data_IF_816823394750
#
_entry.id   IF_816823394750
#
_cell.length_a   1.000
_cell.length_b   1.000
_cell.length_c   1.000
_cell.angle_alpha   90.00
_cell.angle_beta   90.00
_cell.angle_gamma   90.00
#
_symmetry.space_group_name_H-M   'P 1'
#
loop_
_entity.id
_entity.type
_entity.pdbx_description
1 polymer ?
#
# COMPACT_ATOMS: atom_id res chain seq x y z
N UNK A 1 -5.70 4.97 28.70
CA UNK A 1 -5.89 5.49 27.22
C UNK A 1 -5.23 4.78 26.65
N UNK A 2 -6.22 3.35 25.69
CA UNK A 2 -5.78 2.99 24.67
C UNK A 2 -5.54 3.66 23.35
N UNK A 3 -4.62 3.61 22.78
CA UNK A 3 -4.38 4.58 21.31
C UNK A 3 -4.56 3.85 20.54
N UNK A 4 -5.00 4.57 19.28
CA UNK A 4 -5.73 3.84 18.38
C UNK A 4 -4.65 3.45 17.40
N UNK A 5 -5.08 1.86 17.18
CA UNK A 5 -3.98 1.46 15.64
C UNK A 5 -3.28 2.56 14.49
N UNK A 6 -2.64 2.23 14.03
CA UNK A 6 -2.42 3.06 12.35
C UNK A 6 -3.54 2.03 11.88
N UNK A 7 -3.99 2.84 10.91
CA UNK A 7 -5.02 2.06 9.78
C UNK A 7 -4.05 1.96 8.46
N UNK A 8 -3.68 1.48 8.72
CA UNK A 8 -2.64 0.45 7.18
C UNK A 8 -3.43 0.18 6.65
N UNK A 9 -4.22 -0.79 6.59
CA UNK A 9 -4.84 -1.33 5.51
C UNK A 9 -6.04 -0.36 4.88
N UNK A 10 -6.49 0.71 5.58
CA UNK A 10 -7.61 1.79 5.18
C UNK A 10 -6.44 2.77 3.90
N UNK A 11 -5.39 2.85 4.59
CA UNK A 11 -4.41 3.77 3.48
C UNK A 11 -4.09 2.75 2.47
N UNK A 12 -3.51 1.76 2.30
CA UNK A 12 -2.87 0.73 1.32
C UNK A 12 -4.86 1.01 0.34
N UNK A 13 -5.18 0.81 0.64
CA UNK A 13 -7.00 0.51 0.08
C UNK A 13 -7.12 2.04 -0.69
N UNK A 14 -7.28 3.14 0.07
CA UNK A 14 -7.27 4.13 -0.68
C UNK A 14 -6.26 4.46 -1.66
N UNK A 15 -5.09 4.48 -1.08
CA UNK A 15 -3.95 5.14 -2.14
C UNK A 15 -3.66 4.48 -3.06
N UNK A 16 -3.84 3.02 -3.30
CA UNK A 16 -3.33 2.24 -4.32
C UNK A 16 -4.60 1.10 -5.22
N UNK A 17 -6.24 1.65 -4.53
CA UNK A 17 -6.97 1.25 -5.61
C UNK A 17 -7.59 2.19 -5.79
N UNK A 18 -7.51 3.49 -5.66
CA UNK A 18 -7.44 4.58 -6.51
C UNK A 18 -7.15 4.75 -7.88
N UNK A 19 -7.87 5.53 -8.67
CA UNK A 19 -7.49 5.56 -10.41
C UNK A 19 -6.22 6.29 -10.38
N UNK A 20 -5.67 5.68 -11.46
CA UNK A 20 -4.18 6.36 -11.47
C UNK A 20 -4.36 7.65 -12.10
N UNK A 21 -4.42 8.72 -10.95
CA UNK A 21 -4.44 10.19 -11.58
C UNK A 21 -3.30 11.34 -11.05
N UNK A 22 -2.93 11.93 -11.95
CA UNK A 22 -1.41 13.31 -11.43
C UNK A 22 -1.56 14.01 -10.34
N UNK A 23 -2.87 14.30 -10.16
CA UNK A 23 -3.44 15.65 -9.16
C UNK A 23 -4.32 14.50 -7.70
N UNK A 24 -4.01 13.96 -7.32
CA UNK A 24 -4.92 12.74 -6.06
C UNK A 24 -3.70 13.69 -5.05
N UNK A 25 -4.75 14.22 -4.45
CA UNK A 25 -4.79 14.81 -2.48
C UNK A 25 -3.48 13.83 -1.78
N UNK A 26 -2.71 14.10 -1.41
CA UNK A 26 -1.62 13.32 -0.38
C UNK A 26 -2.67 12.27 0.52
N UNK A 27 -2.60 10.94 0.55
CA UNK A 27 -2.80 10.28 1.60
C UNK A 27 -2.63 10.44 3.14
N UNK A 28 -3.79 10.91 4.16
CA UNK A 28 -3.61 11.49 5.37
C UNK A 28 -2.94 10.42 6.15
N UNK A 29 -2.65 9.26 6.27
CA UNK A 29 -2.22 8.03 7.15
C UNK A 29 -2.30 8.12 8.67
N UNK A 30 -2.44 9.45 9.14
CA UNK A 30 -2.70 9.58 10.53
C UNK A 30 -4.25 10.26 11.28
N UNK A 31 -5.04 10.99 9.95
CA UNK A 31 -6.34 11.01 10.30
C UNK A 31 -6.71 9.60 10.29
N UNK A 32 -6.83 9.13 11.57
CA UNK A 32 -7.55 8.04 11.99
C UNK A 32 -8.94 8.09 11.61
N UNK A 33 -9.54 6.68 11.43
CA UNK A 33 -10.21 6.17 10.67
C UNK A 33 -11.23 7.29 10.02
N UNK A 34 -11.03 8.47 9.05
CA UNK A 34 -11.90 9.00 8.24
C UNK A 34 -13.02 7.78 7.59
N UNK A 35 -12.71 6.79 7.41
CA UNK A 35 -13.48 5.48 6.84
C UNK A 35 -14.43 4.51 7.77
N UNK A 36 -14.18 4.66 8.97
CA UNK A 36 -15.11 4.16 10.15
C UNK A 36 -16.84 3.91 9.87
N UNK A 37 -17.07 5.06 9.17
CA UNK A 37 -18.49 5.15 9.17
C UNK A 37 -19.42 4.72 8.04
N UNK A 38 -18.72 3.97 6.99
CA UNK A 38 -19.37 3.24 6.34
C UNK A 38 -18.88 1.97 5.80
N UNK A 39 -19.93 0.81 6.80
CA UNK A 39 -19.88 -0.36 7.03
C UNK A 39 -18.73 -1.26 6.53
N UNK A 40 -17.89 -1.74 7.32
CA UNK A 40 -16.95 -3.29 6.49
C UNK A 40 -16.01 -2.48 5.09
N UNK A 41 -15.12 -2.00 5.21
CA UNK A 41 -13.95 -1.64 4.25
C UNK A 41 -13.69 -3.33 4.20
N UNK A 42 -14.51 -3.43 3.01
CA UNK A 42 -14.22 -4.71 1.99
C UNK A 42 -12.85 -4.40 1.44
N UNK A 43 -11.91 -5.66 2.13
CA UNK A 43 -10.49 -5.64 1.53
C UNK A 43 -10.72 -5.56 -0.04
N UNK A 44 -9.79 -4.79 -0.49
CA UNK A 44 -9.59 -4.24 -2.06
C UNK A 44 -8.41 -5.16 -2.32
N UNK A 45 -8.40 -5.92 -3.47
CA UNK A 45 -7.65 -7.05 -4.15
C UNK A 45 -6.42 -6.29 -4.88
N UNK A 46 -5.04 -6.30 -3.92
CA UNK A 46 -4.25 -5.10 -4.17
C UNK A 46 -3.55 -5.99 -5.72
N UNK A 47 -3.61 -7.04 -5.85
CA UNK A 47 -3.62 -7.48 -7.21
C UNK A 47 -4.02 -7.29 -8.42
N UNK A 48 -5.81 -6.95 -8.28
CA UNK A 48 -6.36 -6.20 -9.12
C UNK A 48 -5.94 -4.63 -9.33
N UNK A 49 -5.25 -4.02 -8.34
CA UNK A 49 -5.29 -2.46 -8.09
C UNK A 49 -4.55 -1.74 -9.41
N UNK A 50 -5.81 -0.89 -9.98
CA UNK A 50 -5.01 -0.08 -11.12
C UNK A 50 -3.74 0.44 -11.04
N UNK A 51 -3.06 0.03 -10.52
CA UNK A 51 -1.80 0.46 -10.46
C UNK A 51 -0.46 -0.62 -10.69
N UNK A 52 -1.10 -1.44 -10.51
CA UNK A 52 -0.35 -2.69 -10.94
C UNK A 52 -0.64 -3.37 -12.01
N UNK A 53 -1.88 -3.44 -12.56
CA UNK A 53 -2.71 -3.39 -13.69
C UNK A 53 -2.36 -2.72 -14.97
N UNK A 54 -1.59 -0.95 -14.92
CA UNK A 54 -1.17 -0.31 -15.59
C UNK A 54 0.29 -0.78 -15.55
N UNK A 55 1.10 -1.17 -14.68
CA UNK A 55 2.57 -1.62 -14.60
C UNK A 55 2.71 -2.88 -15.83
N UNK A 56 1.55 -3.87 -15.75
CA UNK A 56 1.81 -4.81 -16.12
C UNK A 56 1.29 -4.63 -17.78
N UNK A 57 0.12 -3.77 -17.68
CA UNK A 57 -0.14 -3.42 -19.15
C UNK A 57 1.31 -2.55 -19.83
N UNK A 58 1.46 -1.68 -19.16
CA UNK A 58 2.74 -1.49 -19.69
C UNK A 58 4.14 -2.34 -20.20
N UNK A 59 4.20 -3.10 -19.44
CA UNK A 59 5.27 -3.95 -19.73
C UNK A 59 5.22 -4.90 -20.96
N UNK A 60 3.59 -5.12 -21.06
CA UNK A 60 2.93 -5.93 -21.95
C UNK A 60 2.99 -5.51 -23.95
N UNK A 61 2.81 -4.06 -23.41
CA UNK A 61 2.76 -3.09 -24.46
C UNK A 61 4.11 -2.96 -24.94
N UNK A 62 4.81 -2.75 -24.54
CA UNK A 62 6.40 -2.11 -24.66
C UNK A 62 7.13 -3.60 -25.43
N UNK A 63 6.58 -4.52 -24.99
CA UNK A 63 7.03 -5.99 -25.25
C UNK A 63 6.80 -6.00 -26.35
N UNK A 64 5.61 -5.54 -26.90
CA UNK A 64 4.23 -5.80 -28.22
C UNK A 64 4.38 -5.67 -29.15
N UNK A 65 5.21 -4.29 -28.52
CA UNK A 65 5.02 -2.80 -29.54
C UNK A 65 4.25 -2.12 -29.60
N UNK A 66 3.18 -2.19 -28.95
CA UNK A 66 1.72 -1.62 -28.64
C UNK A 66 1.82 -0.17 -28.48
N UNK A 67 3.00 0.14 -27.47
CA UNK A 67 3.25 1.37 -26.75
C UNK A 67 4.68 1.66 -26.87
N UNK A 68 4.27 3.00 -26.70
CA UNK A 68 5.99 3.60 -27.50
C UNK A 68 7.18 3.86 -26.13
N UNK A 69 8.11 4.00 -26.69
CA UNK A 69 9.19 4.46 -24.72
C UNK A 69 8.19 5.20 -24.12
N UNK A 70 7.90 6.52 -25.05
CA UNK A 70 7.62 7.53 -24.40
C UNK A 70 6.24 7.02 -23.01
N UNK A 71 4.87 6.56 -24.07
CA UNK A 71 3.98 6.16 -23.43
C UNK A 71 3.92 5.07 -21.86
N UNK A 72 5.31 4.33 -22.05
CA UNK A 72 6.04 3.33 -21.09
C UNK A 72 6.34 3.87 -19.97
N UNK A 73 6.93 5.19 -20.19
CA UNK A 73 7.98 5.71 -19.06
C UNK A 73 6.59 6.73 -18.35
N UNK A 74 5.82 7.45 -19.25
CA UNK A 74 4.89 8.10 -18.58
C UNK A 74 3.82 6.80 -17.44
N UNK A 75 3.66 6.08 -17.80
CA UNK A 75 2.46 5.44 -16.78
C UNK A 75 4.04 4.66 -16.08
N UNK A 76 4.83 4.46 -15.76
CA UNK A 76 5.74 3.88 -15.18
C UNK A 76 5.75 4.90 -13.98
N UNK A 77 6.38 6.00 -14.30
CA UNK A 77 6.12 7.41 -13.98
C UNK A 77 5.58 7.94 -12.57
N UNK A 78 3.80 7.79 -13.70
CA UNK A 78 3.06 8.31 -12.30
C UNK A 78 2.91 6.98 -11.53
N UNK A 79 2.77 5.51 -12.06
CA UNK A 79 2.86 4.76 -10.55
C UNK A 79 3.89 5.13 -9.66
N UNK A 80 5.05 5.22 -10.07
CA UNK A 80 5.94 5.69 -9.25
C UNK A 80 6.24 6.93 -8.51
N UNK A 81 5.38 7.91 -8.68
CA UNK A 81 5.19 9.19 -8.34
C UNK A 81 4.11 8.30 -6.63
N UNK A 82 3.03 7.78 -7.24
CA UNK A 82 2.09 7.40 -6.10
C UNK A 82 2.67 6.79 -4.87
N UNK A 83 4.01 5.69 -5.14
CA UNK A 83 4.37 4.92 -4.55
C UNK A 83 5.67 5.58 -3.41
N UNK A 84 6.37 6.35 -4.75
CA UNK A 84 7.27 7.49 -3.09
C UNK A 84 6.69 8.40 -2.58
N UNK A 85 5.19 9.19 -2.57
CA UNK A 85 4.52 9.77 -2.00
C UNK A 85 4.36 8.83 -0.59
N UNK A 86 3.63 7.38 -1.02
CA UNK A 86 3.32 7.34 0.06
C UNK A 86 4.24 6.39 1.13
N UNK A 87 5.75 6.02 0.87
CA UNK A 87 6.96 6.18 1.20
C UNK A 87 7.66 7.11 1.97
N UNK A 88 7.05 8.59 1.44
CA UNK A 88 7.43 9.91 2.63
C UNK A 88 6.21 10.27 3.46
N UNK A 89 5.30 9.54 3.64
CA UNK A 89 4.50 9.47 4.55
C UNK A 89 5.15 8.29 6.22
N UNK A 90 5.70 8.01 5.65
CA UNK A 90 6.52 6.52 6.58
C UNK A 90 8.00 7.68 6.82
N UNK A 91 8.43 8.29 6.04
CA UNK A 91 10.16 9.30 6.63
C UNK A 91 9.20 10.54 7.44
N UNK A 92 7.92 11.17 7.69
CA UNK A 92 7.65 11.81 7.72
C UNK A 92 7.54 11.98 9.57
N UNK A 93 8.13 12.88 10.21
CA UNK A 93 8.72 12.67 11.63
C UNK A 93 7.21 12.55 12.73
N UNK A 94 6.24 12.64 11.93
CA UNK A 94 4.73 12.92 12.88
C UNK A 94 4.51 11.02 12.95
N UNK A 95 4.91 10.35 11.98
CA UNK A 95 4.88 9.18 11.55
C UNK A 95 5.69 8.31 12.34
N UNK A 96 6.72 8.46 12.52
CA UNK A 96 8.00 8.42 13.35
C UNK A 96 7.80 8.72 14.67
N UNK A 97 7.03 9.37 15.04
CA UNK A 97 6.83 9.51 16.32
C UNK A 97 5.84 8.71 17.19
N UNK A 98 4.73 8.31 16.23
CA UNK A 98 3.84 7.25 16.26
C UNK A 98 4.19 5.90 16.30
N UNK A 99 4.91 5.73 15.27
CA UNK A 99 5.63 4.67 15.59
C UNK A 99 6.55 3.91 17.24
N UNK A 100 7.50 5.25 16.97
CA UNK A 100 8.38 4.82 18.28
C UNK A 100 7.11 4.65 19.57
N UNK A 101 6.16 5.09 19.40
CA UNK A 101 5.05 5.04 20.79
C UNK A 101 4.49 4.06 20.70
N UNK A 102 3.93 3.26 19.55
CA UNK A 102 2.88 1.98 18.95
C UNK A 102 4.00 0.71 20.06
N UNK A 103 2.92 0.02 19.89
CA UNK A 103 3.14 -1.49 20.05
C UNK A 103 4.11 -2.35 19.39
N UNK A 104 4.60 -3.56 19.59
CA UNK A 104 5.52 -4.43 18.09
C UNK A 104 5.16 -4.47 17.06
N UNK A 105 3.66 -5.24 17.13
CA UNK A 105 2.69 -5.13 16.11
C UNK A 105 2.74 -4.57 15.35
N UNK A 106 2.06 -3.35 15.49
CA UNK A 106 1.56 -2.15 14.64
C UNK A 106 3.67 -1.67 14.00
N UNK A 107 4.49 -1.49 14.75
CA UNK A 107 5.62 -1.17 14.24
C UNK A 107 6.25 -2.31 13.13
N UNK A 108 5.98 -3.84 13.60
CA UNK A 108 6.31 -4.65 12.48
C UNK A 108 5.42 -4.61 11.27
N UNK A 109 4.01 -4.13 10.98
CA UNK A 109 3.06 -4.02 10.35
C UNK A 109 3.40 -2.81 9.57
N UNK A 110 4.06 -1.64 10.17
CA UNK A 110 4.68 -0.56 9.56
C UNK A 110 6.19 -1.23 8.32
N UNK A 111 7.05 -1.52 9.36
CA UNK A 111 8.10 -1.58 8.42
C UNK A 111 7.68 -2.59 7.23
N UNK A 112 6.92 -3.78 7.35
CA UNK A 112 6.62 -4.54 6.68
C UNK A 112 6.09 -3.87 5.14
N UNK A 113 4.99 -3.11 5.57
CA UNK A 113 4.57 -2.68 4.47
C UNK A 113 5.10 -1.68 3.72
N UNK A 114 6.48 -0.33 4.43
CA UNK A 114 7.25 0.15 4.24
C UNK A 114 8.56 -1.03 2.95
N UNK A 115 8.93 -2.13 3.34
CA UNK A 115 9.60 -3.29 2.65
C UNK A 115 8.77 -3.36 1.60
N UNK A 116 7.52 -3.61 0.97
CA UNK A 116 6.74 -3.85 0.29
C UNK A 116 6.65 -2.68 -0.43
N UNK A 117 6.63 -1.56 -0.02
CA UNK A 117 6.77 -0.10 -0.74
C UNK A 117 8.37 0.01 -1.89
N UNK A 118 8.78 -0.10 -0.77
CA UNK A 118 10.25 -0.15 -1.36
C UNK A 118 10.86 -1.53 -2.46
N UNK A 119 10.24 -2.47 -2.46
CA UNK A 119 9.96 -3.33 -3.35
C UNK A 119 9.51 -3.23 -5.19
N UNK A 120 8.61 -2.37 -4.79
CA UNK A 120 7.50 -1.76 -5.68
C UNK A 120 8.18 -0.77 -6.37
N UNK A 121 8.95 -0.12 -5.45
CA UNK A 121 10.18 1.06 -6.12
C UNK A 121 11.42 0.84 -7.28
N UNK A 122 12.16 -0.34 -6.58
CA UNK A 122 12.90 -1.07 -7.19
C UNK A 122 12.59 -1.54 -8.03
N UNK A 123 11.42 -2.28 -8.19
CA UNK A 123 10.94 -2.71 -9.74
C UNK A 123 10.82 -1.61 -10.47
N UNK A 124 10.16 -0.52 -10.50
CA UNK A 124 9.67 0.47 -11.24
C UNK A 124 10.85 1.11 -11.47
N UNK A 125 12.01 1.13 -10.58
CA UNK A 125 12.98 2.27 -11.27
C UNK A 125 14.23 1.21 -12.22
N UNK A 126 13.89 -0.04 -11.85
CA UNK A 126 14.47 -1.50 -13.17
C UNK A 126 13.68 -1.75 -14.36
N UNK A 127 12.79 -0.95 -14.14
CA UNK A 127 11.73 -1.39 -15.73
C UNK A 127 12.06 0.25 -16.16
N UNK A 128 12.19 1.36 -15.42
CA UNK A 128 12.89 2.42 -16.15
C UNK A 128 14.10 2.25 -16.50
N UNK A 129 15.12 1.18 -16.26
CA UNK A 129 16.69 1.54 -16.58
C UNK A 129 16.74 0.05 -18.41
N UNK A 130 15.08 -0.30 -18.31
CA UNK A 130 15.36 -1.04 -19.40
C UNK A 130 15.09 -0.36 -20.65
N UNK A 131 14.60 0.87 -20.52
CA UNK A 131 14.45 2.28 -21.85
C UNK A 131 16.42 2.64 -21.97
N UNK A 132 17.00 2.33 -21.16
CA UNK A 132 18.50 2.53 -21.64
C UNK A 132 19.40 1.44 -21.69
N UNK A 133 18.93 0.26 -21.11
CA UNK A 133 19.61 -1.28 -21.37
C UNK A 133 18.90 -1.93 -22.49
N UNK A 134 17.98 -1.62 -22.56
CA UNK A 134 17.03 -2.62 -24.17
C UNK A 134 17.55 -3.97 -23.44
N UNK A 135 17.98 -4.43 -22.39
CA UNK A 135 17.53 -6.16 -21.85
C UNK A 135 16.29 -6.51 -20.94
N UNK A 136 16.04 -7.43 -22.00
CA UNK A 136 14.45 -7.99 -21.69
C UNK A 136 14.87 -8.44 -20.08
N UNK A 137 15.70 -8.58 -19.62
CA UNK A 137 16.14 -9.46 -18.27
C UNK A 137 15.14 -8.52 -17.01
N UNK A 138 15.59 -6.82 -17.52
CA UNK A 138 14.94 -5.55 -16.74
C UNK A 138 13.94 -5.21 -16.34
N UNK A 139 12.81 -5.85 -17.84
CA UNK A 139 11.43 -5.49 -17.89
C UNK A 139 11.38 -7.18 -17.11
N UNK A 140 11.63 -8.17 -17.31
CA UNK A 140 11.11 -9.20 -16.32
C UNK A 140 11.07 -9.07 -15.15
N UNK A 141 12.65 -8.86 -14.80
CA UNK A 141 12.97 -8.74 -13.33
C UNK A 141 12.46 -7.92 -12.22
N UNK A 142 11.90 -6.26 -13.04
CA UNK A 142 11.72 -5.48 -12.57
C UNK A 142 9.86 -5.48 -12.41
N UNK A 143 8.91 -6.21 -13.57
CA UNK A 143 7.85 -6.52 -13.20
C UNK A 143 8.05 -7.68 -12.16
N UNK A 144 8.58 -8.60 -11.97
CA UNK A 144 8.54 -9.82 -11.21
C UNK A 144 9.00 -8.75 -9.54
N UNK A 145 9.06 -7.74 -9.59
CA UNK A 145 9.96 -7.40 -8.15
C UNK A 145 8.39 -6.25 -7.48
N UNK A 146 7.87 -5.48 -9.00
CA UNK A 146 6.54 -5.01 -8.66
C UNK A 146 5.49 -5.61 -7.59
N UNK A 147 5.76 -7.15 -9.01
CA UNK A 147 4.04 -7.65 -8.04
C UNK A 147 4.95 -8.51 -6.91
N UNK A 148 5.83 -8.99 -6.68
CA UNK A 148 6.01 -9.32 -5.42
C UNK A 148 5.85 -8.25 -4.24
N UNK A 149 6.48 -7.17 -4.87
CA UNK A 149 5.59 -6.13 -3.84
C UNK A 149 4.54 -5.57 -3.13
N UNK A 150 3.63 -5.83 -4.25
CA UNK A 150 1.85 -5.90 -4.17
C UNK A 150 1.82 -6.77 -2.99
N UNK A 151 2.09 -8.07 -3.73
CA UNK A 151 1.94 -9.37 -2.71
C UNK A 151 1.99 -9.04 -1.17
N UNK A 152 3.70 -8.80 -0.94
CA UNK A 152 3.73 -8.23 0.55
C UNK A 152 2.41 -6.96 1.22
N UNK A 153 2.19 -6.06 0.64
CA UNK A 153 1.11 -5.16 0.71
C UNK A 153 0.03 -5.87 0.90
N UNK A 154 -0.06 -6.68 -0.48
CA UNK A 154 -1.28 -7.54 0.53
C UNK A 154 -1.61 -7.75 1.72
N UNK A 155 -0.66 -8.64 1.95
CA UNK A 155 -0.33 -9.92 2.69
C UNK A 155 -0.42 -8.91 4.19
N UNK A 156 0.80 -8.01 4.19
CA UNK A 156 0.25 -6.66 5.57
C UNK A 156 -0.74 -6.23 5.70
N UNK A 157 -1.62 -6.13 4.78
CA UNK A 157 -3.20 -5.63 4.72
C UNK A 157 -4.01 -6.52 5.53
N UNK A 158 -3.69 -7.41 4.82
CA UNK A 158 -4.78 -8.82 5.59
C UNK A 158 -4.04 -9.10 7.50
N UNK A 159 -3.10 -9.00 7.16
CA UNK A 159 -2.93 -9.30 9.13
C UNK A 159 -3.16 -7.93 10.08
N UNK A 160 -3.31 -6.54 8.52
CA UNK A 160 -3.54 -5.53 9.48
C UNK A 160 -5.08 -5.53 10.01
N UNK A 161 -5.88 -6.22 8.98
CA UNK A 161 -7.76 -6.42 9.04
C UNK A 161 -7.58 -7.19 10.51
N UNK A 162 -6.81 -8.22 10.56
CA UNK A 162 -6.95 -9.23 11.49
C UNK A 162 -6.98 -8.60 12.77
N UNK A 163 -5.55 -8.02 13.10
CA UNK A 163 -5.50 -7.17 14.22
C UNK A 163 -6.89 -6.44 14.98
N UNK A 164 -7.31 -5.78 13.97
CA UNK A 164 -8.03 -4.77 13.98
C UNK A 164 -9.69 -5.56 14.65
N UNK A 165 -10.05 -6.83 13.76
CA UNK A 165 -10.80 -7.41 14.28
C UNK A 165 -10.63 -8.20 15.65
N UNK A 166 -9.46 -8.78 16.26
CA UNK A 166 -8.97 -8.96 17.70
C UNK A 166 -9.17 -8.42 18.41
N UNK A 167 -9.07 -6.89 18.09
CA UNK A 167 -9.41 -5.93 19.14
C UNK A 167 -10.64 -5.63 19.58
N UNK A 168 -11.92 -5.62 18.41
CA UNK A 168 -13.00 -5.74 18.72
C UNK A 168 -14.10 -6.53 19.25
N UNK A 169 -13.18 -7.64 19.37
CA UNK A 169 -14.29 -8.85 19.95
C UNK A 169 -13.69 -8.79 21.88
N UNK A 170 -12.09 -8.17 22.13
CA UNK A 170 -12.18 -8.01 23.45
C UNK A 170 -12.53 -6.93 24.04
N UNK A 171 -13.34 -5.76 23.45
CA UNK A 171 -13.71 -4.94 23.97
C UNK A 171 -15.44 -5.38 23.97
N UNK A 172 -16.26 -6.36 23.78
CA UNK A 172 -17.28 -6.69 24.17
C UNK A 172 -17.47 -7.66 25.40
N UNK A 173 -16.84 -8.04 26.38
CA UNK A 173 -16.78 -8.45 27.72
C UNK A 173 -17.07 -7.19 28.80
N UNK A 174 -17.87 -6.63 29.14
CA UNK A 174 -18.03 -5.94 30.40
C UNK A 174 -19.36 -5.22 30.52
N UNK A 175 -20.71 -5.94 29.61
CA UNK A 175 -22.00 -5.37 29.74
C UNK A 175 -22.86 -6.34 30.67
N UNK A 176 -22.41 -7.43 31.25
CA UNK A 176 -23.52 -8.46 32.25
C UNK A 176 -22.86 -8.41 33.91
N UNK A 177 -23.71 -8.04 34.59
CA UNK A 177 -23.86 -8.40 36.01
C UNK A 177 -23.86 -6.36 37.17
N UNK A 178 -25.22 -6.35 37.12
CA UNK A 178 -25.68 -7.22 38.61
C UNK A 178 -26.92 -6.36 38.07
N UNK A 179 -28.41 -6.39 37.60
CA UNK A 179 -29.56 -6.00 38.04
C UNK A 179 -30.45 -7.07 38.96
N UNK A 180 -29.89 -7.52 40.03
CA UNK A 180 -30.83 -8.43 41.31
C UNK A 180 -30.50 -8.15 42.65
N UNK A 181 -30.72 -6.95 43.36
CA UNK A 181 -31.32 -7.05 44.93
C UNK A 181 -32.30 -5.61 45.65
#
# INVERSE_FOLDING_TARGET
MTRKPIDIGGVLSNALLAPVEADSDPVNLLAGPASRRAGAQKKGELDESPHLLAVREAVEGIRNGAVTEEEFYQSISTVHLQISELLGLFEAGEMQRELAAGDGQNRELVERTRDGLLLVEEGLARLVNFLESQEIEDLQEGLAQVEAGYLELDRTQDDALLLVDDEEDDDAEDDEDEEDE
#
